data_IF_620986693912
#
_entry.id   IF_620986693912
#
_cell.length_a   1.000
_cell.length_b   1.000
_cell.length_c   1.000
_cell.angle_alpha   90.00
_cell.angle_beta   90.00
_cell.angle_gamma   90.00
#
_symmetry.space_group_name_H-M   'P 1'
#
loop_
_entity.id
_entity.type
_entity.pdbx_description
1 polymer ?
#
# COMPACT_ATOMS: atom_id res chain seq x y z
N UNK A 1 26.79 -22.40 -15.80
CA UNK A 1 25.46 -21.30 -15.93
C UNK A 1 24.78 -21.54 -14.90
N UNK A 2 25.54 -21.68 -13.57
CA UNK A 2 24.68 -22.41 -11.89
C UNK A 2 24.05 -21.37 -11.63
N UNK A 3 24.46 -20.21 -11.44
CA UNK A 3 23.66 -19.06 -10.17
C UNK A 3 22.51 -18.49 -10.61
N UNK A 4 22.02 -18.99 -11.77
CA UNK A 4 20.36 -18.25 -11.84
C UNK A 4 19.66 -19.06 -10.97
N UNK A 5 19.69 -20.26 -10.39
CA UNK A 5 18.81 -20.92 -9.80
C UNK A 5 18.82 -20.63 -7.98
N UNK A 6 19.77 -20.23 -7.57
CA UNK A 6 20.04 -19.60 -6.12
C UNK A 6 19.70 -17.71 -6.24
N UNK A 7 19.42 -17.50 -7.48
CA UNK A 7 18.80 -15.92 -7.72
C UNK A 7 17.14 -15.79 -7.83
N UNK A 8 16.84 -16.99 -8.31
CA UNK A 8 15.16 -17.38 -8.52
C UNK A 8 14.72 -17.80 -6.97
N UNK A 9 15.33 -18.35 -6.06
CA UNK A 9 14.93 -19.09 -5.04
C UNK A 9 13.99 -18.31 -4.08
N UNK A 10 15.42 -16.96 -3.80
CA UNK A 10 14.18 -15.96 -3.01
C UNK A 10 13.35 -15.43 -3.36
N UNK A 11 13.06 -15.61 -5.06
CA UNK A 11 12.24 -14.59 -5.74
C UNK A 11 10.96 -15.68 -5.15
N UNK A 12 10.67 -16.68 -5.59
CA UNK A 12 9.96 -17.76 -5.73
C UNK A 12 9.77 -18.24 -3.99
N UNK A 13 10.21 -17.89 -2.90
CA UNK A 13 9.89 -18.07 -1.85
C UNK A 13 8.87 -16.73 -1.41
N UNK A 14 9.20 -15.76 -1.52
CA UNK A 14 8.72 -14.63 -1.34
C UNK A 14 7.19 -14.47 -1.84
N UNK A 15 7.07 -14.59 -3.01
CA UNK A 15 5.76 -15.16 -3.65
C UNK A 15 5.01 -15.87 -3.11
N UNK A 16 5.57 -17.33 -2.66
CA UNK A 16 4.78 -18.22 -2.00
C UNK A 16 4.49 -18.07 -0.83
N UNK A 17 5.17 -17.16 -0.31
CA UNK A 17 5.13 -16.80 1.40
C UNK A 17 3.50 -15.77 1.31
N UNK A 18 3.56 -14.92 0.08
CA UNK A 18 2.59 -13.68 0.03
C UNK A 18 1.79 -14.58 -0.36
N UNK A 19 1.36 -15.51 -1.56
CA UNK A 19 0.32 -16.25 -1.70
C UNK A 19 -0.31 -17.25 -0.40
N UNK A 20 0.70 -17.39 0.58
CA UNK A 20 0.02 -18.35 1.62
C UNK A 20 -0.47 -17.64 2.57
N UNK A 21 0.31 -16.20 2.31
CA UNK A 21 -0.83 -14.92 3.49
C UNK A 21 -1.74 -14.86 3.30
N UNK A 22 -1.70 -14.45 1.65
CA UNK A 22 -3.56 -14.14 1.12
C UNK A 22 -4.29 -15.26 1.35
N UNK A 23 -4.19 -16.56 1.21
CA UNK A 23 -4.53 -17.51 1.62
C UNK A 23 -5.56 -17.72 3.04
N UNK A 24 -4.27 -17.72 3.87
CA UNK A 24 -4.42 -17.66 5.34
C UNK A 24 -5.53 -16.43 5.86
N UNK A 25 -5.24 -15.32 5.31
CA UNK A 25 -5.86 -14.00 5.19
C UNK A 25 -7.56 -13.96 5.04
N UNK A 26 -7.21 -14.37 3.94
CA UNK A 26 -8.78 -14.85 3.02
C UNK A 26 -9.32 -16.19 3.64
N UNK A 27 -9.03 -16.92 4.40
CA UNK A 27 -9.63 -17.69 5.27
C UNK A 27 -10.01 -17.33 6.55
N UNK A 28 -9.48 -16.54 7.38
CA UNK A 28 -9.93 -15.47 8.44
C UNK A 28 -11.00 -14.59 8.27
N UNK A 29 -11.53 -14.43 7.07
CA UNK A 29 -12.19 -13.24 7.01
C UNK A 29 -13.83 -13.55 6.87
N UNK A 30 -14.04 -14.21 8.02
CA UNK A 30 -15.16 -14.31 8.54
C UNK A 30 -16.54 -13.63 9.17
N UNK A 31 -15.43 -12.93 9.39
CA UNK A 31 -16.34 -11.42 10.18
C UNK A 31 -17.35 -10.18 8.98
N UNK A 32 -18.97 -10.62 8.84
CA UNK A 32 -19.61 -9.81 8.82
C UNK A 32 -19.58 -8.93 7.57
N UNK A 33 -20.65 -9.47 6.17
CA UNK A 33 -20.77 -9.17 4.94
C UNK A 33 -19.36 -9.09 4.28
N UNK A 34 -19.24 -9.92 3.07
CA UNK A 34 -18.17 -9.86 2.23
C UNK A 34 -17.73 -8.56 1.31
N UNK A 35 -19.32 -7.68 1.14
CA UNK A 35 -18.56 -6.16 0.42
C UNK A 35 -17.62 -5.24 1.88
N UNK A 36 -18.18 -4.92 2.58
CA UNK A 36 -17.95 -4.42 3.69
C UNK A 36 -16.39 -4.78 4.39
N UNK A 37 -16.61 -6.01 4.49
CA UNK A 37 -14.72 -6.75 4.61
C UNK A 37 -13.63 -6.59 3.66
N UNK A 38 -14.01 -7.14 2.75
CA UNK A 38 -13.26 -6.81 1.90
C UNK A 38 -12.68 -5.22 0.64
N UNK A 39 -13.66 -3.82 0.74
CA UNK A 39 -13.43 -3.06 0.25
C UNK A 39 -12.83 -2.16 1.45
N UNK A 40 -13.29 -2.35 2.64
CA UNK A 40 -13.08 -1.21 3.52
C UNK A 40 -12.97 -2.04 4.16
N UNK A 41 -11.76 -2.89 4.59
CA UNK A 41 -11.22 -3.66 5.75
C UNK A 41 -12.31 -3.99 7.16
N UNK A 42 -13.52 -3.49 6.79
CA UNK A 42 -14.67 -3.68 8.06
C UNK A 42 -14.38 -2.30 8.34
N UNK A 43 -14.25 -1.14 8.27
CA UNK A 43 -13.76 0.48 8.95
C UNK A 43 -12.89 -0.06 9.95
N UNK A 44 -12.29 -0.67 10.54
CA UNK A 44 -11.35 -1.12 11.38
C UNK A 44 -9.83 -0.71 11.32
N UNK A 45 -9.61 -0.38 9.86
CA UNK A 45 -7.85 -0.23 9.63
C UNK A 45 -7.84 0.55 10.73
N UNK A 46 -6.80 1.30 11.32
CA UNK A 46 -6.10 2.42 12.30
C UNK A 46 -5.73 2.95 11.59
N UNK A 47 -5.17 4.14 11.48
CA UNK A 47 -4.56 5.31 10.65
C UNK A 47 -3.46 5.15 10.25
N UNK A 48 -2.41 4.47 11.37
CA UNK A 48 -1.25 3.91 11.24
C UNK A 48 -0.85 2.94 9.87
N UNK A 49 -1.88 1.96 10.04
CA UNK A 49 -1.72 0.87 9.11
C UNK A 49 -2.37 1.04 7.53
N UNK A 50 -3.46 1.84 7.64
CA UNK A 50 -3.62 2.93 6.40
C UNK A 50 -2.62 3.88 6.07
N UNK A 51 -1.67 4.06 6.84
CA UNK A 51 -0.18 5.37 6.49
C UNK A 51 0.50 4.04 6.45
N UNK A 52 0.55 3.51 6.54
CA UNK A 52 2.15 2.55 5.88
C UNK A 52 1.84 1.71 4.77
N UNK A 53 0.38 1.44 4.50
CA UNK A 53 -0.21 0.95 3.36
C UNK A 53 -0.03 1.67 2.19
N UNK A 54 -0.16 2.94 2.43
CA UNK A 54 0.04 4.21 1.49
C UNK A 54 1.60 4.53 1.00
N UNK A 55 2.59 4.09 1.95
CA UNK A 55 3.78 4.25 2.02
C UNK A 55 4.09 2.84 1.17
N UNK A 56 3.65 2.11 1.32
CA UNK A 56 4.33 0.84 0.56
C UNK A 56 3.72 0.57 -0.80
N UNK A 57 2.10 1.07 -1.36
CA UNK A 57 2.11 1.59 -2.69
C UNK A 57 2.75 2.15 -3.44
N UNK A 58 3.35 3.47 -2.29
CA UNK A 58 4.06 4.54 -3.00
C UNK A 58 5.65 4.32 -3.17
N UNK A 59 5.83 3.26 -2.38
CA UNK A 59 7.57 2.73 -2.16
C UNK A 59 7.61 1.50 -3.30
N UNK A 60 6.55 1.18 -4.50
CA UNK A 60 6.39 -0.02 -5.24
C UNK A 60 7.59 0.38 -6.02
N UNK A 61 7.63 -0.94 -7.23
CA UNK A 61 8.33 -1.15 -8.17
C UNK A 61 8.62 0.09 -9.11
N UNK A 62 7.65 1.09 -9.22
CA UNK A 62 7.81 2.48 -9.79
C UNK A 62 8.47 3.14 -9.26
N UNK A 63 8.52 3.68 -8.37
CA UNK A 63 9.34 4.43 -6.99
C UNK A 63 10.82 3.56 -7.13
N UNK A 64 10.69 2.57 -6.89
CA UNK A 64 12.00 1.93 -6.31
C UNK A 64 13.29 2.13 -7.83
N UNK A 65 12.62 1.92 -9.09
CA UNK A 65 13.12 2.12 -10.51
C UNK A 65 12.93 3.53 -10.54
N UNK A 66 12.39 4.11 -10.62
CA UNK A 66 12.16 5.62 -11.11
C UNK A 66 12.62 6.83 -10.16
N UNK A 67 12.97 6.46 -9.02
CA UNK A 67 13.67 7.38 -8.22
C UNK A 67 15.03 7.63 -8.48
N UNK A 68 15.92 6.39 -8.96
CA UNK A 68 17.06 6.07 -9.34
C UNK A 68 17.03 6.77 -10.68
N UNK A 69 16.32 6.36 -11.45
CA UNK A 69 16.25 6.92 -12.95
C UNK A 69 16.24 8.39 -13.72
N UNK A 70 15.13 9.22 -12.19
CA UNK A 70 14.81 10.53 -12.21
C UNK A 70 16.24 10.99 -11.22
N UNK A 71 16.81 10.40 -10.46
CA UNK A 71 17.94 11.47 -9.92
C UNK A 71 19.35 11.11 -10.72
N UNK A 72 19.59 10.12 -11.60
CA UNK A 72 20.12 10.10 -12.99
C UNK A 72 19.95 11.43 -13.99
N UNK A 73 18.76 11.68 -14.31
CA UNK A 73 18.54 12.80 -15.66
C UNK A 73 18.51 14.11 -15.23
N UNK A 74 17.91 14.61 -13.84
CA UNK A 74 17.85 15.76 -13.27
C UNK A 74 18.32 15.77 -11.96
N UNK A 75 19.45 15.18 -11.36
CA UNK A 75 20.18 14.83 -10.21
C UNK A 75 19.72 15.49 -8.73
N UNK A 76 20.01 15.96 -7.90
CA UNK A 76 18.94 15.88 -6.16
C UNK A 76 17.74 16.37 -6.56
N UNK A 77 17.35 16.74 -7.83
CA UNK A 77 15.85 17.75 -7.89
C UNK A 77 14.91 17.42 -8.05
N UNK A 78 14.99 15.67 -7.55
CA UNK A 78 13.94 14.66 -7.57
C UNK A 78 13.32 14.76 -6.05
N UNK A 79 14.27 15.18 -5.49
CA UNK A 79 14.08 15.00 -3.84
C UNK A 79 13.19 15.72 -3.61
N UNK A 80 13.20 17.11 -4.29
CA UNK A 80 11.65 18.69 -3.92
C UNK A 80 10.53 17.79 -3.88
N UNK A 81 11.03 16.53 -5.38
CA UNK A 81 9.22 16.42 -5.64
C UNK A 81 8.64 15.33 -4.97
N UNK A 82 9.68 14.36 -4.29
CA UNK A 82 9.87 13.23 -3.12
C UNK A 82 9.49 14.22 -2.15
N UNK A 83 9.58 14.83 -1.28
CA UNK A 83 9.18 15.91 0.13
C UNK A 83 7.95 16.66 0.00
N UNK A 84 8.06 17.12 -1.19
CA UNK A 84 6.66 17.75 -1.31
C UNK A 84 5.31 16.44 -1.78
N UNK A 85 6.21 15.51 -2.19
CA UNK A 85 4.64 14.44 -2.46
C UNK A 85 4.12 13.69 -1.01
N UNK A 86 5.24 13.19 -0.42
CA UNK A 86 5.01 12.70 0.60
C UNK A 86 4.65 13.90 1.57
N UNK A 87 4.61 14.95 1.88
CA UNK A 87 3.90 16.06 2.63
C UNK A 87 2.37 15.74 2.49
N UNK A 88 2.28 15.58 0.71
CA UNK A 88 0.92 15.81 0.48
C UNK A 88 0.00 14.88 1.01
N UNK A 89 0.53 13.61 0.55
CA UNK A 89 -0.17 12.08 1.23
C UNK A 89 -0.63 12.35 3.00
N UNK A 90 0.64 12.63 3.72
CA UNK A 90 0.06 12.88 5.04
C UNK A 90 -1.03 14.17 5.29
N UNK A 91 -0.98 15.22 4.68
CA UNK A 91 -1.67 15.82 5.16
C UNK A 91 -3.45 15.71 3.93
N UNK A 92 -3.51 14.93 2.83
CA UNK A 92 -4.53 14.54 2.28
C UNK A 92 -5.23 13.56 3.31
N UNK A 93 -4.16 12.43 3.87
CA UNK A 93 -4.88 11.58 5.08
C UNK A 93 -5.11 12.27 6.22
N UNK A 94 -4.47 13.10 7.05
CA UNK A 94 -4.98 13.83 7.82
C UNK A 94 -6.09 14.49 8.07
N UNK A 95 -6.52 15.47 6.80
CA UNK A 95 -7.29 16.13 6.46
C UNK A 95 -9.11 15.83 5.98
N UNK A 96 -8.33 15.65 4.57
CA UNK A 96 -9.33 14.90 3.92
C UNK A 96 -9.74 13.26 5.00
N UNK A 97 -9.09 12.60 4.86
CA UNK A 97 -9.34 11.21 5.62
C UNK A 97 -10.16 10.96 6.13
N UNK A 98 -9.65 11.85 7.54
CA UNK A 98 -10.54 11.83 8.61
C UNK A 98 -12.20 12.35 8.02
N UNK A 99 -12.36 13.41 7.21
CA UNK A 99 -13.46 13.74 7.12
C UNK A 99 -14.42 12.57 6.02
N UNK A 100 -13.96 12.17 5.10
CA UNK A 100 -14.42 10.87 4.31
C UNK A 100 -14.78 9.57 5.23
N UNK A 101 -13.88 9.42 5.94
CA UNK A 101 -13.86 8.29 6.89
C UNK A 101 -15.12 8.08 7.97
N UNK A 102 -15.64 9.33 8.27
CA UNK A 102 -16.57 9.97 8.89
C UNK A 102 -17.95 9.82 8.43
N UNK A 103 -17.37 10.25 7.54
CA UNK A 103 -19.02 10.38 6.07
C UNK A 103 -19.47 8.50 5.85
N UNK A 104 -18.00 8.06 5.50
CA UNK A 104 -18.30 6.43 5.37
C UNK A 104 -19.12 5.77 6.03
N UNK A 105 -18.79 6.10 7.52
CA UNK A 105 -19.47 5.38 8.71
C UNK A 105 -21.02 5.57 8.82
N UNK A 106 -21.27 6.93 8.43
CA UNK A 106 -22.89 7.55 8.33
C UNK A 106 -23.66 6.79 7.29
N UNK A 107 -22.83 6.49 6.21
CA UNK A 107 -24.39 6.64 5.22
C UNK A 107 -24.11 4.68 4.84
N UNK A 108 -23.12 4.29 6.12
CA UNK A 108 -22.20 2.77 5.41
C UNK A 108 -22.10 2.74 4.25
N UNK A 109 -20.76 3.34 3.11
CA UNK A 109 -21.16 3.28 2.02
C UNK A 109 -20.10 2.17 2.01
N UNK A 110 -19.36 1.84 1.34
CA UNK A 110 -18.84 0.76 1.22
C UNK A 110 -17.39 1.75 0.06
N UNK A 111 -17.97 2.63 -0.80
CA UNK A 111 -17.25 3.40 -1.29
C UNK A 111 -17.64 4.53 -1.56
N UNK A 112 -16.87 5.83 -1.59
CA UNK A 112 -17.31 7.04 -1.47
C UNK A 112 -16.38 7.88 -2.91
#
# INVERSE_FOLDING_TARGET
>A
MNGNLMVLLPLLGFMAAMLALGIYVRRQSHAGGFLSGYFVGGQTLGAFVLAMTMVATYSSVSSFVGGPGMAYEIGFGWIYMAVIQTMTIFLVLGIFGKKVARLARRIHAVTI
#
